data_IF_350413603122
#
_entry.id   IF_350413603122
#
_cell.length_a   1.000
_cell.length_b   1.000
_cell.length_c   1.000
_cell.angle_alpha   90.00
_cell.angle_beta   90.00
_cell.angle_gamma   90.00
#
_symmetry.space_group_name_H-M   'P 1'
#
loop_
_entity.id
_entity.type
_entity.pdbx_description
1 polymer ?
#
# COMPACT_ATOMS: atom_id res chain seq x y z
N UNK A 1 7.52 20.54 26.66
CA UNK A 1 8.02 19.10 25.69
C UNK A 1 8.33 19.33 24.54
N UNK A 2 9.48 19.58 23.84
CA UNK A 2 9.14 20.42 22.57
C UNK A 2 9.41 19.43 21.38
N UNK A 3 8.36 19.57 20.57
CA UNK A 3 7.79 18.72 19.49
C UNK A 3 9.46 18.51 18.56
N UNK A 4 10.00 16.97 17.86
CA UNK A 4 10.72 17.20 17.31
C UNK A 4 10.23 16.84 16.20
N UNK A 5 11.05 18.10 15.41
CA UNK A 5 11.15 17.89 13.63
C UNK A 5 10.98 16.40 13.36
N UNK A 6 9.71 15.56 12.71
CA UNK A 6 9.75 15.76 11.37
C UNK A 6 8.72 14.92 11.15
N UNK A 7 7.42 15.51 10.39
CA UNK A 7 6.20 14.91 10.14
C UNK A 7 6.60 14.23 8.90
N UNK A 8 8.10 14.45 8.12
CA UNK A 8 8.37 13.33 7.37
C UNK A 8 8.84 11.80 7.55
N UNK A 9 9.41 12.11 8.53
CA UNK A 9 9.80 10.46 9.37
C UNK A 9 9.30 8.91 8.83
N UNK A 10 7.95 9.07 8.74
CA UNK A 10 7.42 8.25 7.83
C UNK A 10 7.94 7.71 6.66
N UNK A 11 7.70 8.52 5.73
CA UNK A 11 8.62 8.45 4.52
C UNK A 11 9.74 8.38 4.67
N UNK A 12 10.69 8.99 5.55
CA UNK A 12 11.98 7.93 5.45
C UNK A 12 12.12 6.73 6.14
N UNK A 13 10.72 6.04 6.78
CA UNK A 13 10.72 4.90 6.57
C UNK A 13 10.28 4.38 5.63
N UNK A 14 9.84 4.88 5.12
CA UNK A 14 9.39 4.02 3.79
C UNK A 14 10.15 4.22 2.54
N UNK A 15 11.45 4.82 2.83
CA UNK A 15 12.00 4.96 1.19
C UNK A 15 12.89 3.89 1.78
N UNK A 16 13.59 3.76 2.95
CA UNK A 16 14.69 2.86 4.13
C UNK A 16 14.11 0.99 3.76
N UNK A 17 12.81 0.89 3.77
CA UNK A 17 12.07 -0.46 3.44
C UNK A 17 11.92 -0.37 1.70
N UNK A 18 11.44 0.53 1.45
CA UNK A 18 11.69 0.65 -0.68
C UNK A 18 12.94 -0.09 -0.92
N UNK A 19 14.36 0.75 -0.24
CA UNK A 19 15.30 0.17 -0.95
C UNK A 19 15.52 -1.13 0.08
N UNK A 20 15.74 -1.69 1.11
CA UNK A 20 15.49 -2.76 1.35
C UNK A 20 14.96 -3.92 0.33
N UNK A 21 13.22 -3.73 0.01
CA UNK A 21 12.94 -4.87 -0.78
C UNK A 21 13.96 -4.21 -2.18
N UNK A 22 14.56 -3.77 -2.81
CA UNK A 22 14.87 -3.39 -4.14
C UNK A 22 16.38 -4.00 -3.60
N UNK A 23 17.55 -4.35 -2.27
CA UNK A 23 18.49 -5.02 -1.92
C UNK A 23 18.14 -6.43 -2.13
N UNK A 24 16.43 -6.64 -1.74
CA UNK A 24 16.04 -8.16 -1.77
C UNK A 24 16.27 -8.42 -3.03
N UNK A 25 15.43 -7.74 -3.87
CA UNK A 25 15.46 -8.02 -5.22
C UNK A 25 16.49 -8.47 -5.97
N UNK A 26 17.44 -7.46 -6.22
CA UNK A 26 19.02 -7.49 -6.58
C UNK A 26 19.60 -8.85 -5.79
N UNK A 27 19.71 -9.16 -4.68
CA UNK A 27 20.21 -10.16 -4.16
C UNK A 27 19.92 -11.90 -5.07
N UNK A 28 18.65 -11.60 -4.45
CA UNK A 28 17.56 -12.84 -5.13
C UNK A 28 18.06 -13.38 -7.19
N UNK A 29 18.39 -12.17 -7.32
CA UNK A 29 18.88 -12.18 -8.76
C UNK A 29 20.49 -13.05 -8.96
N UNK A 30 21.19 -12.79 -8.30
CA UNK A 30 22.45 -13.21 -8.32
C UNK A 30 22.45 -14.73 -7.68
N UNK A 31 21.53 -14.96 -6.84
CA UNK A 31 21.36 -16.57 -6.27
C UNK A 31 20.98 -17.57 -7.33
N UNK A 32 20.26 -17.07 -8.00
CA UNK A 32 19.66 -17.86 -9.71
C UNK A 32 20.84 -18.19 -10.40
N UNK A 33 22.36 -17.70 -10.28
CA UNK A 33 22.67 -18.07 -11.24
C UNK A 33 24.14 -18.93 -10.72
N UNK A 34 23.91 -18.93 -9.46
CA UNK A 34 25.37 -19.80 -9.04
C UNK A 34 24.65 -20.71 -7.57
N UNK A 35 25.36 -22.61 -7.36
CA UNK A 35 24.57 -22.90 -6.15
C UNK A 35 25.55 -22.24 -5.12
N UNK A 36 26.98 -22.53 -5.29
CA UNK A 36 28.17 -21.45 -4.26
C UNK A 36 27.55 -20.24 -3.49
N UNK A 37 26.64 -19.54 -4.11
CA UNK A 37 26.29 -18.45 -3.60
C UNK A 37 24.85 -18.81 -3.11
N UNK A 38 24.04 -20.18 -2.89
CA UNK A 38 23.29 -20.96 -1.88
C UNK A 38 23.11 -21.23 -0.91
N UNK A 39 24.42 -21.51 -1.01
CA UNK A 39 25.47 -22.17 0.56
C UNK A 39 26.24 -21.24 1.18
N UNK A 40 25.98 -19.64 0.74
CA UNK A 40 26.80 -18.54 1.09
C UNK A 40 26.17 -18.36 2.93
N UNK A 41 27.34 -18.36 3.76
CA UNK A 41 27.29 -18.11 5.28
C UNK A 41 26.73 -16.12 5.14
N UNK A 42 27.91 -15.59 4.22
CA UNK A 42 27.37 -14.57 3.94
C UNK A 42 26.07 -14.05 3.56
N UNK A 43 25.37 -14.84 2.42
CA UNK A 43 23.56 -14.34 1.94
C UNK A 43 23.11 -14.77 2.91
N UNK A 44 23.10 -16.14 4.04
CA UNK A 44 22.10 -16.34 4.87
C UNK A 44 22.23 -15.33 6.13
N UNK A 45 23.37 -14.38 6.04
CA UNK A 45 23.37 -13.95 7.36
C UNK A 45 22.78 -12.18 6.68
N UNK A 46 23.33 -12.42 5.52
CA UNK A 46 22.55 -11.00 4.84
C UNK A 46 20.87 -11.02 4.79
N UNK A 47 20.46 -12.17 4.60
CA UNK A 47 19.07 -12.14 4.60
C UNK A 47 18.61 -11.91 6.33
N UNK A 48 19.02 -12.68 6.72
CA UNK A 48 18.57 -12.33 8.31
C UNK A 48 18.75 -11.04 8.61
N UNK A 49 19.56 -9.98 8.24
CA UNK A 49 19.89 -9.01 8.79
C UNK A 49 18.68 -7.75 7.79
N UNK A 50 18.62 -8.16 6.75
CA UNK A 50 17.26 -7.24 5.75
C UNK A 50 16.41 -7.81 6.40
N UNK A 51 15.78 -8.96 7.12
CA UNK A 51 14.60 -9.35 7.56
C UNK A 51 14.68 -8.52 9.25
N UNK A 52 15.69 -8.52 10.13
CA UNK A 52 15.54 -8.03 11.22
C UNK A 52 15.50 -6.25 10.90
N UNK A 53 15.94 -5.69 9.98
CA UNK A 53 15.83 -4.76 9.36
C UNK A 53 14.37 -3.82 9.14
N UNK A 54 13.86 -4.89 8.36
CA UNK A 54 12.68 -4.78 8.03
C UNK A 54 11.62 -4.45 8.97
N UNK A 55 11.51 -5.90 9.45
CA UNK A 55 10.35 -6.00 10.96
C UNK A 55 10.68 -4.31 11.49
N UNK A 56 12.14 -4.38 11.95
CA UNK A 56 12.22 -3.48 13.04
C UNK A 56 11.66 -2.10 12.86
N UNK A 57 11.56 -1.31 11.48
CA UNK A 57 11.32 -0.34 10.68
C UNK A 57 9.45 -0.16 10.79
N UNK A 58 9.12 -2.03 10.31
CA UNK A 58 7.54 -1.66 10.12
C UNK A 58 6.84 -1.75 11.36
N UNK A 59 7.68 -2.09 12.78
CA UNK A 59 7.56 -1.51 13.86
C UNK A 59 7.46 -0.56 14.68
N UNK A 60 7.88 0.48 13.99
CA UNK A 60 8.47 1.99 13.92
C UNK A 60 7.97 2.50 13.09
N UNK A 61 7.23 2.07 12.28
CA UNK A 61 6.33 2.61 11.63
C UNK A 61 5.02 2.64 12.39
N UNK A 62 4.66 1.72 12.59
CA UNK A 62 3.24 1.41 13.60
C UNK A 62 3.59 1.96 14.75
N UNK A 63 4.08 2.04 15.62
CA UNK A 63 4.32 2.97 16.89
C UNK A 63 4.35 4.29 16.89
N UNK A 64 5.19 4.94 15.24
CA UNK A 64 4.66 6.42 15.23
C UNK A 64 3.66 6.60 14.70
N UNK A 65 2.69 5.44 14.23
CA UNK A 65 1.13 5.73 13.74
C UNK A 65 0.33 5.84 15.01
N UNK A 66 0.27 4.45 15.62
CA UNK A 66 -0.03 4.44 17.25
C UNK A 66 0.06 6.11 17.93
N UNK A 67 1.01 6.60 18.59
CA UNK A 67 1.46 7.87 19.15
C UNK A 67 1.15 9.21 19.00
N UNK A 68 1.01 8.73 17.04
CA UNK A 68 0.32 10.06 16.19
C UNK A 68 -1.23 10.15 16.82
N UNK A 69 -1.69 8.94 16.20
CA UNK A 69 -3.08 9.13 16.58
C UNK A 69 -3.92 9.25 17.88
N UNK A 70 -3.30 9.05 19.15
CA UNK A 70 -3.89 9.38 20.19
C UNK A 70 -3.16 10.68 20.42
N UNK A 71 -2.20 11.68 19.83
CA UNK A 71 -2.21 12.94 20.42
C UNK A 71 -3.04 13.90 19.32
N UNK A 72 -3.83 13.41 17.91
CA UNK A 72 -4.84 14.17 17.10
C UNK A 72 -6.26 13.55 17.48
N UNK A 73 -6.19 12.47 18.39
CA UNK A 73 -7.81 12.09 18.49
C UNK A 73 -7.87 11.71 19.91
N UNK A 74 -8.56 12.35 20.93
CA UNK A 74 -9.11 12.18 22.24
C UNK A 74 -9.94 11.14 22.28
N UNK A 75 -10.99 11.11 21.19
CA UNK A 75 -12.01 10.01 21.23
C UNK A 75 -11.43 9.41 20.28
N UNK A 76 -10.55 7.80 20.02
CA UNK A 76 -10.91 6.96 18.97
C UNK A 76 -12.23 6.54 18.68
N UNK A 77 -12.14 6.90 17.46
CA UNK A 77 -14.10 5.77 17.30
C UNK A 77 -13.70 4.87 16.90
N UNK A 78 -14.70 3.95 17.36
CA UNK A 78 -14.93 2.19 17.49
C UNK A 78 -14.30 1.85 16.42
N UNK A 79 -14.19 2.08 15.06
CA UNK A 79 -14.32 1.62 13.78
C UNK A 79 -12.59 1.81 13.83
N UNK A 80 -11.89 2.58 14.12
CA UNK A 80 -10.28 3.06 13.73
C UNK A 80 -9.50 1.98 15.47
N UNK A 81 -9.87 2.05 16.87
CA UNK A 81 -9.39 0.72 17.20
C UNK A 81 -9.55 -0.81 16.92
N UNK A 82 -10.82 -0.89 16.38
CA UNK A 82 -10.77 -2.34 15.74
C UNK A 82 -9.48 -2.57 14.69
N UNK A 83 -9.09 -1.54 13.69
CA UNK A 83 -8.22 -1.57 12.96
C UNK A 83 -7.05 -1.52 13.43
N UNK A 84 -6.83 -0.60 14.46
CA UNK A 84 -5.53 -1.04 15.14
C UNK A 84 -5.41 -2.39 15.83
N UNK A 85 -6.19 -3.08 16.48
CA UNK A 85 -5.81 -4.09 17.41
C UNK A 85 -5.87 -5.22 16.13
N UNK A 86 -6.51 -5.43 15.11
CA UNK A 86 -6.51 -6.68 13.86
C UNK A 86 -5.25 -5.89 13.66
N UNK A 87 -4.28 -5.14 12.69
CA UNK A 87 -2.83 -4.89 12.97
C UNK A 87 -2.16 -5.45 13.64
N UNK A 88 -1.82 -5.11 14.91
CA UNK A 88 -1.34 -5.62 15.84
C UNK A 88 -1.16 -7.31 16.01
N UNK A 89 -2.66 -7.88 16.26
CA UNK A 89 -2.29 -9.07 15.83
C UNK A 89 -1.89 -9.42 14.47
N UNK A 90 -2.15 -9.03 13.39
CA UNK A 90 -1.55 -9.82 12.02
C UNK A 90 0.09 -9.53 12.05
N UNK A 91 0.50 -8.51 12.36
CA UNK A 91 2.38 -7.88 12.98
C UNK A 91 2.74 -8.96 14.01
N UNK A 92 2.06 -9.42 14.94
CA UNK A 92 2.68 -10.48 16.25
C UNK A 92 2.84 -11.97 15.55
N UNK A 93 1.74 -12.16 14.40
CA UNK A 93 1.45 -13.49 13.51
C UNK A 93 2.92 -13.49 12.59
N UNK A 94 3.20 -12.81 11.52
CA UNK A 94 4.17 -12.27 10.92
C UNK A 94 5.33 -12.17 11.88
N UNK A 95 5.86 -11.59 13.01
CA UNK A 95 6.76 -11.83 13.19
C UNK A 95 7.31 -13.16 14.03
N UNK A 96 6.15 -14.24 14.75
CA UNK A 96 6.04 -15.27 14.65
C UNK A 96 6.78 -16.43 13.70
N UNK A 97 6.00 -16.29 12.65
CA UNK A 97 6.20 -17.14 11.69
C UNK A 97 7.65 -16.85 10.93
N UNK A 98 7.58 -15.20 10.88
CA UNK A 98 9.75 -15.59 10.28
C UNK A 98 10.30 -15.53 11.55
N UNK A 99 10.21 -15.72 12.79
CA UNK A 99 11.14 -16.17 13.57
C UNK A 99 11.08 -17.85 13.54
N UNK A 100 10.46 -18.40 13.19
CA UNK A 100 10.10 -19.39 13.28
C UNK A 100 10.84 -20.21 12.09
N UNK A 101 10.94 -19.13 10.44
CA UNK A 101 11.22 -19.56 9.75
C UNK A 101 13.11 -19.33 9.56
N UNK A 102 14.05 -18.44 10.66
CA UNK A 102 14.63 -18.12 10.80
C UNK A 102 15.34 -19.20 11.86
N UNK A 103 15.25 -19.46 12.68
CA UNK A 103 15.15 -20.46 13.43
C UNK A 103 15.50 -22.01 12.76
N UNK A 104 14.28 -22.43 11.66
CA UNK A 104 14.75 -23.93 10.98
C UNK A 104 15.38 -23.75 10.20
N UNK A 105 16.06 -22.65 9.29
CA UNK A 105 17.38 -21.89 8.55
C UNK A 105 18.11 -22.63 9.32
N UNK A 106 18.59 -21.68 10.43
CA UNK A 106 19.53 -21.86 11.18
C UNK A 106 20.16 -23.47 11.82
N UNK A 107 19.05 -23.70 12.20
CA UNK A 107 19.23 -25.11 12.87
C UNK A 107 19.27 -26.30 12.12
N UNK A 108 18.24 -26.20 10.60
CA UNK A 108 17.98 -27.44 10.11
C UNK A 108 18.84 -26.92 8.53
N UNK A 109 19.56 -26.17 8.24
CA UNK A 109 20.16 -25.90 7.29
C UNK A 109 19.29 -25.98 5.96
N UNK A 110 17.66 -25.69 6.00
CA UNK A 110 16.56 -25.69 5.35
C UNK A 110 15.35 -25.45 6.11
N UNK A 111 14.43 -24.77 4.89
CA UNK A 111 12.85 -24.45 5.40
C UNK A 111 11.93 -25.24 4.54
N UNK A 112 10.99 -25.63 5.79
CA UNK A 112 9.36 -25.97 5.20
C UNK A 112 8.83 -24.88 4.04
N UNK A 113 8.01 -25.59 3.04
CA UNK A 113 7.53 -25.32 2.09
C UNK A 113 5.99 -24.98 2.73
N UNK A 114 5.96 -25.42 3.95
CA UNK A 114 4.16 -25.21 4.93
C UNK A 114 4.65 -23.33 5.50
N UNK A 115 5.70 -23.72 5.96
CA UNK A 115 6.28 -22.23 6.71
C UNK A 115 6.32 -21.19 5.71
N UNK A 116 6.73 -21.14 4.76
CA UNK A 116 7.01 -20.66 3.23
C UNK A 116 5.57 -19.71 2.57
N UNK A 117 4.53 -21.12 2.53
CA UNK A 117 3.79 -20.85 1.75
C UNK A 117 2.54 -19.91 3.04
N UNK A 118 2.74 -20.59 4.52
CA UNK A 118 2.31 -19.65 5.46
C UNK A 118 2.76 -18.28 5.70
N UNK A 119 3.34 -17.87 5.50
CA UNK A 119 4.24 -16.22 5.43
C UNK A 119 3.35 -15.52 4.37
N UNK A 120 4.10 -16.16 3.06
CA UNK A 120 2.88 -15.43 2.01
C UNK A 120 1.56 -15.45 2.08
N UNK A 121 0.44 -16.83 1.99
CA UNK A 121 -0.45 -16.19 2.09
C UNK A 121 -1.08 -15.42 3.36
N UNK A 122 -0.58 -15.23 4.39
CA UNK A 122 -1.50 -14.66 4.96
C UNK A 122 -0.93 -12.70 5.28
N UNK A 123 0.06 -12.96 4.49
CA UNK A 123 0.42 -11.44 3.84
C UNK A 123 -0.49 -10.39 2.82
N UNK A 124 -0.79 -11.74 1.79
CA UNK A 124 -1.96 -11.66 0.63
C UNK A 124 -3.24 -11.45 1.05
N UNK A 125 -3.57 -12.45 2.37
CA UNK A 125 -4.70 -12.24 2.63
C UNK A 125 -4.89 -10.63 3.27
N UNK A 126 -4.18 -10.47 4.36
CA UNK A 126 -4.68 -9.45 5.01
C UNK A 126 -4.63 -7.81 3.95
N UNK A 127 -3.80 -8.25 2.91
CA UNK A 127 -3.49 -7.23 1.80
C UNK A 127 -5.03 -7.16 1.27
N UNK A 128 -5.17 -7.70 0.86
CA UNK A 128 -6.78 -8.45 0.06
C UNK A 128 -8.21 -7.56 1.19
N UNK A 129 -7.42 -7.76 2.77
CA UNK A 129 -8.81 -7.60 3.54
C UNK A 129 -8.96 -5.83 3.74
N UNK A 130 -7.70 -5.25 3.54
CA UNK A 130 -7.53 -3.92 3.58
C UNK A 130 -7.88 -3.40 2.33
N UNK A 131 -7.32 -3.95 1.19
CA UNK A 131 -8.34 -3.71 -0.37
C UNK A 131 -9.31 -3.65 -0.12
N UNK A 132 -9.77 -4.99 0.01
CA UNK A 132 -11.23 -5.10 -0.36
C UNK A 132 -12.13 -3.85 0.66
N UNK A 133 -11.52 -3.34 1.53
CA UNK A 133 -12.60 -1.71 2.71
C UNK A 133 -12.18 -0.90 1.77
N UNK A 134 -11.19 -0.71 1.12
CA UNK A 134 -10.41 0.61 0.54
C UNK A 134 -11.33 0.40 -0.72
N UNK A 135 -12.00 -0.11 -1.59
CA UNK A 135 -11.85 -0.34 -2.45
C UNK A 135 -13.85 -0.20 -2.88
N UNK A 136 -14.09 -0.46 -1.50
CA UNK A 136 -15.58 -0.52 -1.14
C UNK A 136 -15.89 1.35 -0.43
N UNK A 137 -14.84 1.75 0.10
CA UNK A 137 -14.69 3.24 0.84
C UNK A 137 -14.92 4.14 -1.00
N UNK A 138 -14.03 3.49 -1.84
CA UNK A 138 -13.73 4.76 -2.98
C UNK A 138 -15.44 4.58 -3.71
N UNK A 139 -15.65 3.47 -3.99
CA UNK A 139 -17.00 3.13 -4.79
C UNK A 139 -18.05 3.90 -3.64
N UNK A 140 -18.37 4.10 -2.15
CA UNK A 140 -19.45 4.43 -1.73
C UNK A 140 -19.07 5.99 -1.33
N UNK A 141 -17.83 6.46 -1.84
CA UNK A 141 -17.43 8.27 -2.19
C UNK A 141 -18.15 8.74 -3.60
N UNK A 142 -17.38 7.80 -4.59
CA UNK A 142 -17.75 7.81 -5.58
C UNK A 142 -19.13 7.89 -5.97
N UNK A 143 -19.68 7.19 -5.51
CA UNK A 143 -21.40 7.28 -5.70
C UNK A 143 -22.13 8.40 -5.27
N UNK A 144 -21.33 9.25 -4.63
CA UNK A 144 -22.03 10.86 -3.55
C UNK A 144 -21.74 11.73 -4.48
N UNK A 145 -20.21 11.74 -4.82
CA UNK A 145 -19.68 12.75 -5.53
C UNK A 145 -19.15 13.11 -6.69
N UNK A 146 -19.50 11.47 -7.25
CA UNK A 146 -19.21 11.60 -8.51
C UNK A 146 -17.96 11.96 -9.02
N UNK A 147 -16.74 12.16 -8.15
CA UNK A 147 -15.39 12.50 -8.90
C UNK A 147 -14.54 11.27 -9.73
N UNK A 148 -14.57 12.06 -11.09
CA UNK A 148 -13.52 11.08 -11.77
C UNK A 148 -12.14 10.01 -11.14
N UNK A 149 -11.56 11.05 -10.32
CA UNK A 149 -10.38 10.82 -9.74
C UNK A 149 -10.90 9.33 -8.99
N UNK A 150 -11.86 9.60 -7.87
CA UNK A 150 -12.30 8.52 -7.17
C UNK A 150 -12.35 7.10 -7.80
N UNK A 151 -13.09 7.20 -9.50
CA UNK A 151 -13.35 6.40 -10.24
C UNK A 151 -12.26 5.91 -10.71
N UNK A 152 -11.55 6.46 -11.28
CA UNK A 152 -10.17 5.90 -11.38
C UNK A 152 -9.39 5.41 -10.92
N UNK A 153 -9.06 5.79 -9.13
CA UNK A 153 -8.44 4.94 -8.08
C UNK A 153 -9.46 3.87 -8.01
N UNK A 154 -10.61 3.56 -7.66
CA UNK A 154 -11.34 2.65 -7.82
C UNK A 154 -11.53 1.15 -8.45
N UNK A 155 -11.11 1.68 -9.58
CA UNK A 155 -11.00 0.66 -10.40
C UNK A 155 -9.56 0.13 -10.65
N UNK A 156 -8.59 1.44 -10.23
CA UNK A 156 -7.36 0.60 -9.94
C UNK A 156 -6.91 -0.23 -9.06
N UNK A 157 -7.68 -0.25 -8.30
CA UNK A 157 -7.23 -0.84 -6.47
C UNK A 157 -8.23 -2.34 -6.80
N UNK A 158 -9.25 -2.34 -7.76
CA UNK A 158 -10.44 -3.19 -8.07
C UNK A 158 -9.21 -4.27 -8.95
N UNK A 159 -9.08 -3.71 -10.51
CA UNK A 159 -7.95 -4.24 -11.07
C UNK A 159 -6.67 -5.10 -9.97
N UNK A 160 -6.15 -4.25 -9.13
CA UNK A 160 -4.83 -4.36 -8.56
C UNK A 160 -5.07 -5.56 -7.64
N UNK A 161 -6.31 -5.93 -6.47
CA UNK A 161 -7.22 -6.89 -6.04
C UNK A 161 -7.39 -8.47 -6.96
N UNK A 162 -7.80 -8.08 -7.97
CA UNK A 162 -7.66 -8.86 -9.07
C UNK A 162 -6.76 -9.55 -9.60
N UNK A 163 -5.45 -8.32 -9.81
CA UNK A 163 -4.32 -9.64 -9.56
C UNK A 163 -3.67 -9.98 -8.82
N UNK A 164 -3.57 -9.29 -7.52
CA UNK A 164 -3.50 -10.45 -6.33
C UNK A 164 -4.06 -11.28 -5.91
N UNK A 165 -5.26 -11.45 -6.22
CA UNK A 165 -6.25 -12.75 -6.44
C UNK A 165 -5.57 -14.03 -7.33
N UNK A 166 -5.04 -13.71 -8.27
CA UNK A 166 -4.51 -14.28 -9.47
C UNK A 166 -3.02 -14.62 -9.13
N UNK A 167 -2.06 -13.78 -8.30
CA UNK A 167 -1.20 -14.25 -8.08
C UNK A 167 -0.91 -15.60 -6.46
N UNK A 168 -2.37 -14.88 -5.64
CA UNK A 168 -2.21 -16.59 -4.46
C UNK A 168 -2.93 -17.88 -5.49
N UNK A 169 -3.37 -17.53 -6.77
CA UNK A 169 -3.91 -18.95 -7.14
C UNK A 169 -2.38 -19.41 -8.40
N UNK A 170 -1.77 -18.31 -8.48
CA UNK A 170 -0.21 -18.95 -8.99
C UNK A 170 0.42 -20.07 -8.41
N UNK A 171 0.60 -18.52 -7.25
CA UNK A 171 1.70 -19.16 -5.83
C UNK A 171 1.34 -20.59 -5.11
N UNK A 172 -0.36 -20.79 -5.14
CA UNK A 172 -1.18 -22.19 -4.73
C UNK A 172 -0.81 -23.71 -5.65
N UNK A 173 -0.69 -23.20 -7.12
CA UNK A 173 -0.39 -24.05 -7.80
C UNK A 173 0.99 -24.40 -7.96
N UNK A 174 1.83 -23.39 -7.97
CA UNK A 174 3.36 -23.27 -8.42
C UNK A 174 3.94 -24.31 -7.22
N UNK A 175 3.45 -23.63 -5.58
CA UNK A 175 4.21 -24.03 -5.09
C UNK A 175 3.52 -25.53 -3.96
N UNK A 176 2.64 -25.93 -4.57
CA UNK A 176 2.19 -27.46 -4.05
C UNK A 176 2.81 -28.55 -4.47
N UNK A 177 3.50 -28.60 -5.91
CA UNK A 177 4.53 -29.29 -6.53
C UNK A 177 6.01 -29.28 -5.92
N UNK A 178 6.06 -28.84 -5.00
CA UNK A 178 7.46 -28.52 -4.38
C UNK A 178 7.99 -29.39 -3.31
N UNK A 179 8.63 -29.93 -3.02
CA UNK A 179 9.10 -30.54 -2.27
C UNK A 179 9.24 -29.84 -0.37
N UNK A 180 8.67 -30.92 -0.32
CA UNK A 180 8.31 -30.50 1.77
C UNK A 180 9.43 -29.39 2.36
N UNK A 181 10.42 -29.93 2.52
CA UNK A 181 11.78 -29.11 2.71
C UNK A 181 12.36 -28.71 1.27
N UNK A 182 12.97 -27.26 1.79
CA UNK A 182 13.44 -26.52 0.99
C UNK A 182 15.27 -26.11 1.45
N UNK A 183 16.35 -26.30 0.33
CA UNK A 183 17.57 -26.64 1.20
C UNK A 183 18.48 -25.71 -0.01
N UNK A 184 19.74 -25.46 -0.12
CA UNK A 184 20.78 -25.02 -1.25
C UNK A 184 20.39 -25.69 -2.33
N UNK A 185 20.39 -26.68 -2.02
CA UNK A 185 20.46 -28.29 -3.22
C UNK A 185 18.89 -27.57 -4.42
N UNK A 186 17.93 -27.62 -3.70
CA UNK A 186 16.62 -27.52 -4.38
C UNK A 186 16.94 -26.72 -5.84
N UNK A 187 16.19 -27.23 -6.53
CA UNK A 187 16.27 -26.64 -7.82
C UNK A 187 14.92 -25.63 -7.60
N UNK A 188 15.60 -23.99 -7.80
CA UNK A 188 14.39 -22.82 -7.82
C UNK A 188 13.68 -23.18 -9.53
N UNK A 189 14.08 -24.05 -10.66
CA UNK A 189 14.01 -23.85 -11.50
C UNK A 189 13.26 -24.89 -12.29
N UNK A 190 12.79 -25.84 -11.74
CA UNK A 190 12.07 -27.00 -11.92
C UNK A 190 10.38 -26.85 -13.11
N UNK A 191 10.23 -27.38 -14.03
CA UNK A 191 9.40 -27.55 -15.14
C UNK A 191 7.94 -27.19 -14.92
N UNK A 192 7.34 -27.13 -13.62
CA UNK A 192 6.20 -27.10 -13.55
C UNK A 192 5.33 -25.77 -13.92
N UNK A 193 6.34 -24.67 -14.77
CA UNK A 193 5.74 -23.85 -15.43
C UNK A 193 5.08 -23.66 -16.76
N UNK A 194 4.89 -25.12 -17.46
CA UNK A 194 4.12 -25.20 -18.39
C UNK A 194 2.88 -25.14 -17.96
N UNK A 195 1.99 -25.88 -16.45
CA UNK A 195 0.65 -26.06 -16.41
C UNK A 195 -0.19 -25.10 -16.35
N UNK A 196 0.18 -23.97 -15.89
CA UNK A 196 -0.33 -22.75 -15.43
C UNK A 196 -0.22 -21.41 -16.33
N UNK A 197 -0.15 -21.73 -17.88
CA UNK A 197 0.42 -20.37 -19.02
C UNK A 197 -0.70 -19.32 -18.76
N UNK A 198 -2.35 -19.46 -18.90
CA UNK A 198 -3.08 -18.87 -18.90
C UNK A 198 -3.86 -18.47 -17.82
N UNK A 199 -3.22 -18.88 -16.87
CA UNK A 199 -3.43 -17.76 -15.12
C UNK A 199 -2.53 -16.79 -15.35
N UNK A 200 -1.27 -17.43 -15.85
CA UNK A 200 0.17 -16.30 -16.09
C UNK A 200 -0.21 -15.39 -16.73
N UNK A 201 -0.64 -15.33 -17.40
CA UNK A 201 -0.95 -14.44 -18.78
C UNK A 201 -1.88 -13.22 -18.74
N UNK A 202 -2.66 -13.81 -17.39
CA UNK A 202 -4.50 -12.92 -17.13
C UNK A 202 -3.28 -12.47 -16.06
N UNK A 203 -2.48 -12.60 -15.16
CA UNK A 203 -1.64 -12.07 -14.27
C UNK A 203 -1.10 -11.10 -14.42
N UNK A 204 -0.26 -11.09 -15.76
CA UNK A 204 0.70 -10.49 -16.71
C UNK A 204 -0.19 -8.70 -17.09
N UNK A 205 -1.29 -9.59 -18.01
CA UNK A 205 -2.80 -8.59 -18.55
C UNK A 205 -3.15 -7.34 -17.23
N UNK A 206 -3.61 -8.35 -16.31
CA UNK A 206 -3.84 -7.48 -15.40
C UNK A 206 -2.65 -6.44 -14.79
N UNK A 207 -2.08 -6.67 -14.18
CA UNK A 207 -0.11 -6.36 -13.41
C UNK A 207 -0.54 -4.82 -14.63
N UNK A 208 -0.43 -5.23 -15.91
CA UNK A 208 -0.38 -3.97 -16.82
C UNK A 208 -1.71 -2.81 -16.78
N UNK A 209 -2.58 -3.51 -16.69
CA UNK A 209 -4.02 -2.55 -16.60
C UNK A 209 -3.61 -1.61 -15.65
N UNK A 210 -3.77 -2.66 -14.12
CA UNK A 210 -3.56 -2.07 -12.74
C UNK A 210 -2.20 -0.92 -12.88
N UNK A 211 -0.96 -1.00 -13.46
CA UNK A 211 -0.30 -0.32 -13.50
C UNK A 211 -0.77 0.92 -14.41
N UNK A 212 -1.00 0.86 -15.84
CA UNK A 212 -1.48 1.69 -16.51
C UNK A 212 -2.45 2.97 -16.12
N UNK A 213 -3.70 2.19 -15.30
CA UNK A 213 -4.63 2.68 -14.29
C UNK A 213 -4.50 3.56 -13.60
N UNK A 214 -3.44 3.11 -12.58
CA UNK A 214 -2.92 3.73 -11.87
C UNK A 214 -1.97 4.98 -12.12
N UNK A 215 -1.04 4.21 -12.64
CA UNK A 215 -0.12 6.09 -13.51
C UNK A 215 -1.17 7.22 -14.31
N UNK A 216 -2.58 6.86 -14.72
CA UNK A 216 -3.06 7.76 -15.38
C UNK A 216 -3.51 8.58 -13.84
N UNK A 217 -4.61 7.87 -13.14
CA UNK A 217 -5.00 8.33 -11.60
C UNK A 217 -3.86 9.03 -11.21
N UNK A 218 -2.42 8.68 -11.07
CA UNK A 218 -1.41 9.67 -10.52
C UNK A 218 -1.23 11.03 -11.39
N UNK A 219 -1.25 10.72 -12.82
CA UNK A 219 -0.89 12.02 -13.68
C UNK A 219 -2.08 12.86 -13.42
N UNK A 220 -3.41 12.31 -13.25
CA UNK A 220 -4.30 13.05 -13.27
C UNK A 220 -4.38 13.93 -11.77
N UNK A 221 -3.73 13.18 -11.21
CA UNK A 221 -3.56 14.00 -9.13
C UNK A 221 -2.63 14.92 -9.22
N UNK A 222 -1.56 14.77 -10.30
CA UNK A 222 -0.44 15.57 -10.22
C UNK A 222 -0.16 16.53 -11.47
N UNK A 223 -1.28 16.51 -12.42
CA UNK A 223 -1.10 17.69 -13.22
C UNK A 223 -1.60 18.74 -13.33
N UNK A 224 -2.25 19.23 -11.92
CA UNK A 224 -2.65 20.39 -11.70
C UNK A 224 -1.50 21.15 -11.06
N UNK A 225 -0.20 20.56 -10.72
CA UNK A 225 0.75 20.78 -9.92
C UNK A 225 2.08 20.88 -10.85
N UNK A 226 1.53 20.37 -12.49
CA UNK A 226 2.17 20.45 -13.25
C UNK A 226 2.93 22.11 -14.25
N UNK A 227 2.24 22.78 -13.80
CA UNK A 227 2.41 24.24 -14.30
C UNK A 227 3.53 24.94 -13.09
N UNK A 228 3.29 24.23 -12.00
CA UNK A 228 4.76 24.65 -10.78
C UNK A 228 6.02 24.42 -11.39
N UNK A 229 5.87 22.92 -11.62
CA UNK A 229 7.11 21.73 -11.42
C UNK A 229 7.27 22.79 -13.37
N UNK A 230 6.53 22.55 -13.61
CA UNK A 230 7.46 22.93 -15.04
C UNK A 230 6.95 21.75 -16.42
N UNK A 231 6.45 22.36 -17.31
CA UNK A 231 4.93 20.96 -18.33
C UNK A 231 6.49 20.27 -18.89
N UNK A 232 7.41 20.31 -19.00
CA UNK A 232 8.74 19.60 -19.57
C UNK A 232 8.87 18.28 -18.25
N UNK A 233 9.23 19.16 -17.49
CA UNK A 233 9.87 18.14 -15.93
C UNK A 233 8.86 17.11 -15.46
N UNK A 234 7.49 17.58 -15.78
CA UNK A 234 6.88 16.66 -15.28
C UNK A 234 6.31 15.65 -15.91
N UNK A 235 6.61 15.97 -17.28
CA UNK A 235 6.48 14.87 -18.34
C UNK A 235 7.53 13.74 -18.38
N UNK A 236 8.93 14.44 -17.98
CA UNK A 236 9.94 13.64 -17.56
C UNK A 236 9.48 13.07 -16.46
N UNK A 237 9.53 13.14 -15.23
CA UNK A 237 8.93 12.28 -14.38
C UNK A 237 7.47 11.50 -14.30
N UNK A 238 6.70 11.94 -15.20
CA UNK A 238 5.80 10.60 -15.40
C UNK A 238 5.90 9.47 -16.63
N UNK A 239 7.24 10.13 -17.26
CA UNK A 239 7.23 9.11 -18.42
C UNK A 239 8.58 7.99 -17.64
N UNK A 240 9.38 8.57 -16.96
CA UNK A 240 10.65 7.94 -16.33
C UNK A 240 10.37 6.34 -15.59
N UNK A 241 8.51 5.81 -14.96
CA UNK A 241 7.98 5.06 -14.63
C UNK A 241 7.82 3.89 -15.93
N UNK A 242 7.20 4.66 -16.89
CA UNK A 242 6.61 3.66 -18.13
C UNK A 242 7.56 3.10 -18.59
N UNK A 243 8.98 3.79 -19.06
CA UNK A 243 9.85 3.17 -19.58
C UNK A 243 10.61 2.23 -18.70
N UNK A 244 10.44 2.42 -17.58
CA UNK A 244 11.04 1.63 -16.57
C UNK A 244 10.40 0.25 -16.67
N UNK A 245 8.87 0.65 -16.49
CA UNK A 245 7.98 -0.92 -16.44
C UNK A 245 8.08 -1.56 -17.69
N UNK A 246 7.78 -1.11 -18.66
CA UNK A 246 8.01 -1.57 -20.17
C UNK A 246 9.07 -2.20 -20.29
N UNK A 247 10.46 -2.31 -19.74
CA UNK A 247 11.66 -2.81 -19.81
C UNK A 247 11.69 -3.65 -19.02
N UNK A 248 10.82 -3.51 -18.03
CA UNK A 248 10.67 -5.04 -17.02
C UNK A 248 9.58 -6.16 -17.74
N UNK A 249 8.96 -5.66 -18.86
CA UNK A 249 8.11 -6.94 -18.88
C UNK A 249 8.75 -7.98 -19.14
N UNK A 250 8.14 -9.08 -19.09
CA UNK A 250 8.76 -10.20 -18.84
C UNK A 250 9.41 -10.70 -20.28
N UNK A 251 8.75 -10.53 -21.09
CA UNK A 251 9.47 -10.53 -22.95
C UNK A 251 10.35 -9.71 -23.33
N UNK A 252 10.54 -8.30 -23.02
CA UNK A 252 11.58 -7.15 -23.15
C UNK A 252 12.92 -8.20 -22.07
N UNK A 253 12.70 -8.19 -21.23
CA UNK A 253 13.11 -8.45 -20.35
C UNK A 253 14.38 -9.54 -20.62
N UNK A 254 13.58 -10.57 -20.89
CA UNK A 254 13.76 -11.93 -21.12
C UNK A 254 14.93 -11.75 -22.24
N UNK A 255 14.10 -10.93 -23.44
CA UNK A 255 15.35 -10.96 -24.43
C UNK A 255 16.21 -10.51 -24.79
N UNK A 256 16.63 -8.78 -23.63
CA UNK A 256 17.54 -8.82 -23.46
C UNK A 256 18.53 -9.93 -22.60
N UNK A 257 18.19 -10.29 -21.45
CA UNK A 257 18.75 -10.83 -20.50
C UNK A 257 19.63 -12.03 -21.18
N UNK A 258 18.56 -12.69 -21.63
CA UNK A 258 19.36 -13.80 -22.92
C UNK A 258 20.54 -13.67 -24.33
N UNK A 259 20.30 -12.23 -24.27
CA UNK A 259 21.33 -11.61 -25.36
C UNK A 259 22.42 -11.37 -24.34
N UNK A 260 22.44 -10.46 -23.58
CA UNK A 260 23.30 -9.99 -22.83
C UNK A 260 24.51 -11.32 -21.94
N UNK A 261 23.73 -12.45 -21.60
CA UNK A 261 24.33 -13.55 -20.91
C UNK A 261 25.18 -14.12 -21.81
N UNK A 262 24.85 -13.80 -22.79
CA UNK A 262 25.90 -14.36 -24.06
C UNK A 262 27.15 -13.79 -24.35
N UNK A 263 26.95 -12.55 -24.20
CA UNK A 263 28.05 -11.58 -24.38
C UNK A 263 29.09 -11.34 -22.68
N UNK A 264 28.32 -10.99 -21.48
CA UNK A 264 29.26 -11.07 -20.39
C UNK A 264 28.26 -11.37 -19.44
N UNK A 265 28.84 -12.23 -18.54
CA UNK A 265 28.17 -12.15 -16.81
C UNK A 265 28.26 -10.88 -16.04
N UNK A 266 29.24 -10.13 -16.42
CA UNK A 266 29.15 -8.75 -16.00
C UNK A 266 28.28 -7.90 -16.04
N UNK A 267 27.94 -7.57 -17.48
CA UNK A 267 26.56 -6.72 -17.84
C UNK A 267 25.51 -7.19 -17.61
N UNK A 268 25.46 -8.48 -17.72
CA UNK A 268 23.85 -9.25 -16.82
C UNK A 268 23.94 -8.47 -15.48
N UNK A 269 24.83 -8.94 -14.90
CA UNK A 269 24.44 -7.97 -13.19
C UNK A 269 24.34 -6.53 -13.29
N UNK A 270 24.62 -5.57 -14.30
CA UNK A 270 24.67 -4.64 -14.54
C UNK A 270 23.07 -4.21 -15.03
N UNK A 271 22.64 -4.54 -16.14
CA UNK A 271 21.37 -4.65 -16.47
C UNK A 271 20.32 -5.44 -15.43
N UNK A 272 20.90 -6.16 -14.32
CA UNK A 272 20.05 -6.74 -13.47
C UNK A 272 19.25 -5.80 -12.49
N UNK A 273 20.46 -4.77 -11.68
CA UNK A 273 20.50 -3.67 -10.84
C UNK A 273 19.75 -2.75 -12.14
N UNK A 274 20.03 -2.16 -13.03
CA UNK A 274 19.11 -1.27 -13.43
C UNK A 274 17.72 -1.33 -14.11
N UNK A 275 17.72 -2.92 -14.13
CA UNK A 275 15.67 -2.74 -14.11
C UNK A 275 15.64 -3.99 -13.24
N UNK A 276 15.77 -4.45 -12.45
CA UNK A 276 15.35 -4.48 -10.54
C UNK A 276 14.54 -3.80 -10.05
N UNK A 277 14.89 -2.19 -10.18
CA UNK A 277 14.60 -1.33 -9.70
C UNK A 277 13.00 -1.05 -10.17
N UNK A 278 12.56 -1.48 -11.58
CA UNK A 278 10.96 -0.68 -12.04
C UNK A 278 10.13 -0.79 -10.86
N UNK A 279 9.38 -1.92 -10.11
CA UNK A 279 8.48 -1.60 -9.41
C UNK A 279 8.75 -0.71 -8.01
N UNK A 280 10.02 -0.34 -7.92
CA UNK A 280 10.15 0.19 -6.95
C UNK A 280 10.08 1.85 -6.92
N UNK A 281 10.53 2.27 -8.67
CA UNK A 281 10.44 3.27 -9.27
C UNK A 281 9.17 3.57 -9.14
N UNK A 282 8.19 2.46 -9.78
CA UNK A 282 7.03 2.93 -9.98
C UNK A 282 5.83 3.38 -8.71
N UNK A 283 6.14 2.50 -7.66
CA UNK A 283 5.45 3.06 -6.52
C UNK A 283 6.09 4.32 -5.88
N UNK A 284 7.23 4.87 -6.02
CA UNK A 284 7.85 5.74 -5.59
C UNK A 284 7.16 6.77 -7.02
N UNK A 285 6.93 6.78 -7.52
CA UNK A 285 6.14 7.65 -8.69
C UNK A 285 4.74 7.92 -7.94
N UNK A 286 3.55 6.72 -7.75
CA UNK A 286 2.55 6.65 -7.26
C UNK A 286 2.33 7.77 -6.02
N UNK A 287 3.54 7.15 -5.15
CA UNK A 287 3.69 8.30 -4.05
C UNK A 287 3.64 9.47 -3.93
N UNK A 288 4.28 10.04 -5.14
CA UNK A 288 5.01 11.55 -4.82
C UNK A 288 3.60 12.13 -5.20
N UNK A 289 2.32 12.02 -5.87
CA UNK A 289 1.20 13.12 -5.82
C UNK A 289 0.90 13.48 -4.66
N UNK A 290 1.12 12.43 -2.87
CA UNK A 290 0.52 12.24 -2.16
C UNK A 290 1.85 13.20 -1.50
N UNK A 291 2.99 13.27 -1.85
CA UNK A 291 3.98 14.08 -1.11
C UNK A 291 3.74 15.23 -1.49
N UNK A 292 3.54 15.60 -2.80
CA UNK A 292 3.70 16.79 -2.91
C UNK A 292 2.24 17.53 -2.47
N UNK A 293 1.38 16.92 -2.60
CA UNK A 293 0.14 17.79 -1.76
C UNK A 293 0.44 18.20 -0.55
N UNK A 294 1.09 17.13 0.54
CA UNK A 294 1.68 17.40 1.73
C UNK A 294 2.40 18.59 2.29
N UNK A 295 3.11 18.89 0.98
CA UNK A 295 3.87 19.96 0.95
C UNK A 295 3.18 21.56 1.06
N UNK A 296 1.94 21.05 0.33
CA UNK A 296 1.11 22.79 -0.04
C UNK A 296 0.28 22.47 1.13
N UNK A 297 0.08 21.93 1.59
CA UNK A 297 -1.27 22.41 3.09
C UNK A 297 -0.31 22.33 4.43
N UNK A 298 -0.86 23.61 5.18
CA UNK A 298 -0.78 23.88 6.37
C UNK A 298 -1.08 23.03 7.34
N UNK A 299 -1.97 22.43 7.35
CA UNK A 299 -2.36 21.59 8.76
C UNK A 299 -1.54 20.03 9.21
N UNK A 300 -1.12 20.06 10.23
CA UNK A 300 0.34 19.22 10.32
C UNK A 300 -1.14 17.77 10.76
N UNK A 301 -2.13 17.59 11.21
CA UNK A 301 -2.60 16.37 11.32
C UNK A 301 -2.73 15.81 9.45
N UNK A 302 -3.43 16.88 8.68
CA UNK A 302 -3.67 16.27 7.23
C UNK A 302 -2.26 15.80 6.59
N UNK A 303 -1.30 16.75 6.96
CA UNK A 303 -0.04 16.66 6.12
C UNK A 303 0.65 15.02 6.81
N UNK A 304 0.46 14.95 7.64
CA UNK A 304 0.73 13.57 8.65
C UNK A 304 0.51 12.33 7.90
N UNK A 305 -1.16 12.45 7.79
CA UNK A 305 -2.05 11.57 7.13
C UNK A 305 -1.45 11.36 5.41
N UNK A 306 -1.54 11.91 5.14
CA UNK A 306 -1.30 12.10 3.35
C UNK A 306 0.23 11.51 3.06
N UNK A 307 1.38 11.95 4.09
CA UNK A 307 2.74 10.70 4.25
C UNK A 307 2.16 9.37 4.61
N UNK A 308 1.54 9.35 5.36
CA UNK A 308 1.38 7.82 5.60
C UNK A 308 1.06 7.15 4.31
N UNK A 309 -0.39 7.77 3.92
CA UNK A 309 -1.02 7.08 2.66
C UNK A 309 0.08 7.30 1.53
N UNK A 310 0.58 7.96 1.62
CA UNK A 310 1.84 8.20 0.20
C UNK A 310 3.18 6.70 0.21
N UNK A 311 3.27 6.69 1.95
CA UNK A 311 4.34 5.62 2.37
C UNK A 311 3.44 4.15 1.83
N UNK A 312 2.48 4.06 2.72
CA UNK A 312 1.90 2.96 2.00
C UNK A 312 1.38 2.79 0.70
N UNK A 313 1.05 4.36 -0.50
CA UNK A 313 0.95 3.76 -2.15
C UNK A 313 2.71 3.26 -2.40
N UNK A 314 4.04 4.18 -1.83
CA UNK A 314 4.94 3.53 -2.41
C UNK A 314 5.30 1.77 -2.25
N UNK A 315 4.82 1.52 -0.61
CA UNK A 315 5.46 0.25 -0.62
C UNK A 315 4.74 -0.97 -1.27
N UNK A 316 3.17 -0.46 -1.63
CA UNK A 316 2.25 -1.40 -2.10
C UNK A 316 2.59 -1.88 -3.56
N UNK A 317 2.73 -0.77 -4.27
CA UNK A 317 3.18 -0.75 -5.63
C UNK A 317 4.54 -1.67 -5.78
N UNK A 318 5.46 -1.33 -4.93
CA UNK A 318 6.76 -2.39 -4.90
C UNK A 318 7.02 -3.20 -4.34
N UNK A 319 5.64 -3.74 -3.68
CA UNK A 319 6.00 -5.22 -3.38
C UNK A 319 5.16 -6.04 -3.91
N UNK A 320 4.38 -5.97 -5.04
CA UNK A 320 3.43 -6.83 -5.96
C UNK A 320 4.74 -7.45 -6.66
N UNK A 321 5.53 -8.69 -6.74
CA UNK A 321 6.53 -9.30 -7.34
C UNK A 321 6.25 -10.54 -6.99
N UNK A 322 5.50 -11.37 -7.73
CA UNK A 322 5.30 -12.52 -7.75
C UNK A 322 6.88 -13.42 -7.89
N UNK A 323 6.79 -13.16 -8.87
CA UNK A 323 8.23 -13.59 -9.44
C UNK A 323 9.57 -13.91 -8.32
N UNK A 324 9.59 -12.95 -7.45
CA UNK A 324 10.32 -13.31 -5.97
C UNK A 324 10.40 -14.42 -5.41
N UNK A 325 8.79 -15.36 -5.18
CA UNK A 325 8.51 -16.07 -4.61
C UNK A 325 8.08 -17.59 -5.26
N UNK A 326 7.73 -17.24 -6.53
CA UNK A 326 7.17 -18.73 -7.39
C UNK A 326 8.48 -19.33 -7.21
N UNK A 327 9.74 -19.19 -6.98
CA UNK A 327 11.41 -20.04 -7.45
C UNK A 327 11.54 -20.45 -5.96
N UNK A 328 10.99 -19.88 -4.98
CA UNK A 328 10.94 -20.53 -4.17
C UNK A 328 13.10 -20.56 -3.21
N UNK A 329 13.63 -19.13 -3.27
CA UNK A 329 15.00 -19.23 -3.05
C UNK A 329 15.54 -19.98 -1.60
N UNK A 330 16.54 -20.05 -1.93
CA UNK A 330 17.40 -20.40 -0.67
C UNK A 330 18.79 -19.88 -0.24
N UNK A 331 18.87 -18.71 0.76
CA UNK A 331 17.66 -18.36 1.93
C UNK A 331 16.23 -17.58 0.85
N UNK A 332 15.37 -17.49 1.88
CA UNK A 332 14.24 -17.09 1.11
C UNK A 332 14.28 -15.51 0.82
N UNK A 333 14.96 -15.20 0.12
CA UNK A 333 14.63 -13.79 -0.69
C UNK A 333 13.53 -13.80 -1.04
N UNK A 334 12.65 -12.16 -1.38
CA UNK A 334 11.77 -12.11 -1.56
C UNK A 334 10.41 -11.88 -0.57
N UNK A 335 10.51 -12.81 0.41
CA UNK A 335 9.74 -13.04 1.40
C UNK A 335 9.87 -11.37 2.15
N UNK A 336 11.29 -10.77 2.30
CA UNK A 336 10.70 -9.74 3.34
C UNK A 336 9.93 -8.49 2.24
N UNK A 337 10.03 -8.72 0.78
CA UNK A 337 9.16 -7.71 -0.13
C UNK A 337 7.76 -8.15 -0.03
N UNK A 338 7.76 -8.79 0.14
CA UNK A 338 5.71 -9.49 0.00
C UNK A 338 5.29 -9.60 1.43
N UNK A 339 6.20 -9.14 2.68
CA UNK A 339 5.98 -8.46 3.81
C UNK A 339 5.55 -7.18 4.10
N UNK A 340 5.99 -6.31 3.15
CA UNK A 340 5.57 -4.96 2.72
C UNK A 340 3.98 -4.62 2.16
N UNK A 341 3.81 -5.83 1.40
CA UNK A 341 2.75 -5.83 0.61
C UNK A 341 1.06 -5.74 2.16
N UNK A 342 1.40 -6.33 3.21
CA UNK A 342 0.66 -6.16 3.96
C UNK A 342 0.31 -5.01 5.05
N UNK A 343 1.47 -4.48 5.36
CA UNK A 343 1.73 -3.13 6.25
C UNK A 343 1.29 -1.94 4.71
N UNK A 344 1.83 -2.43 4.03
CA UNK A 344 1.64 -1.24 2.52
C UNK A 344 -0.26 -1.05 2.46
N UNK A 345 -0.81 -2.38 2.58
CA UNK A 345 -2.33 -1.97 2.15
C UNK A 345 -2.84 -1.32 3.50
N UNK A 346 -2.22 -1.64 4.24
CA UNK A 346 -2.95 -1.20 5.64
C UNK A 346 -2.61 0.81 5.92
N UNK A 347 -1.32 0.89 5.41
CA UNK A 347 -1.24 2.29 5.85
C UNK A 347 -1.98 2.98 4.60
N UNK A 348 -2.04 2.52 3.18
CA UNK A 348 -3.24 3.35 1.84
C UNK A 348 -4.78 3.34 2.79
N UNK A 349 -4.94 2.23 3.47
CA UNK A 349 -6.28 2.10 4.11
C UNK A 349 -6.32 3.51 5.28
N UNK A 350 -6.07 3.40 6.29
CA UNK A 350 -5.46 4.37 7.72
C UNK A 350 -5.28 5.10 6.79
N UNK A 351 -4.30 5.79 5.70
CA UNK A 351 -3.96 7.20 5.39
C UNK A 351 -5.26 7.66 4.71
N UNK A 352 -5.92 7.41 3.95
CA UNK A 352 -6.86 7.99 2.65
C UNK A 352 -8.23 7.84 3.97
N UNK A 353 -8.41 7.15 4.65
CA UNK A 353 -9.42 7.16 5.25
C UNK A 353 -9.27 8.34 6.62
N UNK A 354 -8.34 8.52 7.25
CA UNK A 354 -7.79 9.79 8.56
C UNK A 354 -8.17 10.78 7.47
N UNK A 355 -7.30 11.20 6.40
CA UNK A 355 -7.81 12.16 5.47
C UNK A 355 -8.81 12.12 5.04
N UNK A 356 -9.74 11.55 4.82
CA UNK A 356 -11.29 11.91 4.81
C UNK A 356 -12.04 12.04 5.76
N UNK A 357 -12.15 11.49 6.76
CA UNK A 357 -12.21 12.19 8.32
C UNK A 357 -12.35 13.46 8.83
N UNK A 358 -10.38 13.74 8.78
CA UNK A 358 -10.28 15.05 8.93
C UNK A 358 -10.54 16.20 7.86
N UNK A 359 -10.73 15.88 6.77
CA UNK A 359 -11.82 16.84 5.62
C UNK A 359 -12.92 16.88 6.03
N UNK A 360 -13.47 15.66 6.21
CA UNK A 360 -15.49 15.80 6.55
C UNK A 360 -15.76 16.77 8.03
N UNK A 361 -14.56 16.41 8.83
CA UNK A 361 -14.97 17.27 10.32
C UNK A 361 -14.57 18.98 10.27
N UNK A 362 -13.18 19.11 9.37
CA UNK A 362 -13.08 20.00 9.19
C UNK A 362 -13.16 20.92 8.47
N UNK A 363 -14.50 21.81 9.03
CA UNK A 363 -14.74 23.19 7.33
C UNK A 363 -13.95 24.23 7.50
N UNK A 364 -13.15 24.32 8.19
CA UNK A 364 -11.65 25.40 7.85
C UNK A 364 -10.76 24.73 7.31
N UNK A 365 -10.61 23.53 7.05
CA UNK A 365 -9.91 22.27 6.17
C UNK A 365 -10.37 22.20 4.78
N UNK A 366 -11.48 22.40 4.80
CA UNK A 366 -12.45 21.93 3.68
C UNK A 366 -12.70 23.32 2.92
N UNK A 367 -12.56 24.11 3.36
CA UNK A 367 -12.93 25.73 2.98
C UNK A 367 -11.43 26.27 2.35
N UNK A 368 -10.39 25.83 2.87
CA UNK A 368 -9.41 25.80 2.54
C UNK A 368 -8.48 25.41 1.39
N UNK A 369 -9.27 23.93 1.62
CA UNK A 369 -9.47 23.06 0.24
C UNK A 369 -10.03 23.62 -1.10
N UNK A 370 -11.52 23.91 -0.72
CA UNK A 370 -12.45 24.72 -1.94
C UNK A 370 -11.46 26.33 -2.39
N UNK A 371 -10.88 26.60 -1.22
CA UNK A 371 -10.08 27.75 -1.69
C UNK A 371 -9.36 27.41 -2.54
N UNK A 372 -8.42 26.26 -2.13
CA UNK A 372 -6.93 25.91 -2.98
C UNK A 372 -7.83 25.29 -4.42
N UNK A 373 -9.03 24.65 -4.48
CA UNK A 373 -9.66 24.37 -5.37
C UNK A 373 -9.92 25.66 -6.68
N UNK A 374 -10.58 26.48 -6.03
CA UNK A 374 -11.19 27.51 -7.02
C UNK A 374 -9.79 28.03 -7.92
N UNK A 375 -8.41 27.93 -6.85
CA UNK A 375 -7.81 28.68 -7.63
C UNK A 375 -6.31 28.31 -8.34
N UNK A 376 -6.71 26.66 -8.15
CA UNK A 376 -5.14 25.40 -8.41
C UNK A 376 -5.64 24.44 -8.78
N UNK A 377 -7.28 23.75 -8.86
CA UNK A 377 -7.21 22.37 -8.41
C UNK A 377 -7.18 21.04 -8.52
N UNK A 378 -6.02 20.34 -8.03
CA UNK A 378 -6.27 19.17 -7.70
C UNK A 378 -8.12 18.77 -6.74
N UNK A 379 -9.06 18.31 -6.48
CA UNK A 379 -10.36 18.70 -6.31
C UNK A 379 -10.78 17.19 -5.07
N UNK A 380 -9.09 16.22 -5.37
CA UNK A 380 -9.38 14.79 -4.87
C UNK A 380 -9.78 14.65 -2.95
N UNK A 381 -9.01 16.06 -2.74
CA UNK A 381 -9.42 16.28 -0.98
C UNK A 381 -10.50 16.67 -0.75
N UNK A 382 -10.96 17.63 -1.41
CA UNK A 382 -11.92 18.16 -1.36
C UNK A 382 -13.65 17.20 -1.52
N UNK A 383 -13.24 16.49 -2.57
CA UNK A 383 -14.10 15.38 -2.99
C UNK A 383 -14.12 13.96 -1.98
N UNK A 384 -13.12 13.52 -1.41
CA UNK A 384 -12.67 12.53 -0.87
C UNK A 384 -13.50 13.37 0.77
N UNK A 385 -13.33 14.48 1.17
CA UNK A 385 -13.92 14.87 2.57
C UNK A 385 -15.27 15.26 2.80
N UNK A 386 -15.78 15.73 1.16
CA UNK A 386 -17.42 16.07 1.19
C UNK A 386 -18.24 14.85 1.10
N UNK A 387 -17.58 13.70 0.67
CA UNK A 387 -18.26 12.58 0.30
C UNK A 387 -18.58 11.61 1.85
N UNK A 388 -17.60 11.80 2.16
CA UNK A 388 -17.16 10.88 3.44
C UNK A 388 -18.38 11.63 4.67
N UNK A 389 -18.14 13.23 4.62
CA UNK A 389 -19.24 14.01 5.59
C UNK A 389 -20.54 13.87 5.44
N UNK A 390 -21.23 13.74 3.71
CA UNK A 390 -22.23 13.08 3.65
C UNK A 390 -22.61 12.02 3.84
N UNK A 391 -21.69 10.69 3.59
CA UNK A 391 -21.88 9.55 4.23
C UNK A 391 -22.09 9.49 5.57
N UNK A 392 -21.41 9.79 6.76
CA UNK A 392 -21.90 9.84 7.78
C UNK A 392 -23.05 10.81 8.49
N UNK A 393 -23.50 11.67 7.37
CA UNK A 393 -25.06 12.31 8.03
C UNK A 393 -25.65 11.65 7.39
N UNK A 394 -25.61 10.45 6.21
CA UNK A 394 -26.47 9.96 5.95
C UNK A 394 -26.94 8.97 6.89
N UNK A 395 -25.74 8.61 7.71
CA UNK A 395 -25.99 7.64 8.86
C UNK A 395 -26.63 7.83 9.99
N UNK A 396 -26.54 9.50 10.58
CA UNK A 396 -26.51 9.75 11.66
C UNK A 396 -27.82 10.41 12.04
N UNK A 397 -28.38 10.91 11.13
CA UNK A 397 -29.72 12.15 11.12
C UNK A 397 -30.64 10.86 11.43
N UNK A 398 -31.10 9.46 10.40
CA UNK A 398 -31.84 8.70 10.69
C UNK A 398 -31.77 8.27 11.82
N UNK A 399 -30.18 7.82 12.67
CA UNK A 399 -30.51 7.33 14.17
C UNK A 399 -31.02 8.35 15.31
N UNK A 400 -30.53 9.51 15.15
CA UNK A 400 -30.65 10.80 15.77
C UNK A 400 -32.25 10.99 15.67
N UNK A 401 -32.97 10.63 14.49
CA UNK A 401 -34.65 10.83 14.56
C UNK A 401 -35.32 9.85 15.10
N UNK A 402 -34.40 8.33 14.67
CA UNK A 402 -35.08 7.20 15.45
C UNK A 402 -35.29 7.11 16.98
N UNK A 403 -33.48 7.82 17.68
CA UNK A 403 -33.85 7.53 18.97
C UNK A 403 -34.83 8.73 19.37
N UNK A 404 -34.70 9.77 19.06
CA UNK A 404 -35.79 10.92 19.02
C UNK A 404 -37.33 10.87 19.28
N UNK A 405 -37.76 9.62 18.10
CA UNK A 405 -39.01 9.31 18.06
C UNK A 405 -39.57 8.29 18.87
N UNK A 406 -38.54 7.58 19.78
CA UNK A 406 -38.36 6.32 20.22
C UNK A 406 -38.50 7.03 22.11
N UNK A 407 -37.74 8.00 22.37
CA UNK A 407 -37.64 8.87 23.72
C UNK A 407 -39.19 9.81 23.51
N UNK A 408 -39.66 10.31 22.82
CA UNK A 408 -40.70 11.21 22.03
C UNK A 408 -42.02 9.61 22.51
N UNK A 409 -42.08 9.01 22.12
CA UNK A 409 -43.21 7.93 22.18
C UNK A 409 -43.69 7.61 24.05
N UNK A 410 -42.53 8.10 24.72
CA UNK A 410 -43.10 8.14 26.50
C UNK A 410 -43.53 9.30 26.39
N UNK A 411 -43.79 10.87 25.33
CA UNK A 411 -43.39 11.95 25.93
C UNK A 411 -44.66 12.41 25.05
N UNK A 412 -46.02 12.42 25.08
CA UNK A 412 -47.25 12.94 24.13
C UNK A 412 -47.02 14.14 23.12
N UNK A 413 -46.01 14.79 22.56
CA UNK A 413 -45.54 15.44 21.57
C UNK A 413 -45.05 15.27 20.44
N UNK A 414 -45.69 15.34 19.51
CA UNK A 414 -45.21 15.57 18.14
C UNK A 414 -43.63 15.82 17.72
N UNK A 415 -42.58 14.87 16.87
CA UNK A 415 -41.48 15.20 16.57
C UNK A 415 -41.67 16.58 15.61
N UNK A 416 -40.95 17.62 15.89
CA UNK A 416 -41.02 18.85 15.11
C UNK A 416 -39.81 19.26 13.88
N UNK A 417 -38.75 18.32 14.24
CA UNK A 417 -37.50 18.54 13.62
C UNK A 417 -37.62 17.84 12.18
N UNK A 418 -37.87 18.79 10.77
CA UNK A 418 -37.16 17.99 9.99
C UNK A 418 -35.15 17.51 9.87
N UNK A 419 -35.38 16.79 8.91
CA UNK A 419 -34.07 16.25 8.45
C UNK A 419 -33.03 17.00 8.45
N UNK A 420 -33.47 18.66 7.56
CA UNK A 420 -32.51 19.61 7.64
C UNK A 420 -32.30 20.54 8.72
N UNK A 421 -33.24 20.68 9.77
CA UNK A 421 -32.82 21.19 10.81
C UNK A 421 -31.70 20.46 11.74
N UNK A 422 -31.88 18.98 11.74
CA UNK A 422 -31.31 18.32 12.50
C UNK A 422 -29.83 18.33 11.41
N UNK A 423 -29.67 18.14 10.52
CA UNK A 423 -28.51 18.48 10.05
C UNK A 423 -27.91 20.35 10.34
N UNK A 424 -28.44 21.13 10.15
CA UNK A 424 -28.01 22.06 10.78
C UNK A 424 -27.23 22.67 12.15
N UNK A 425 -28.09 21.68 12.55
CA UNK A 425 -27.77 21.82 14.22
C UNK A 425 -26.75 21.09 14.63
N UNK A 426 -26.17 19.90 13.95
CA UNK A 426 -25.03 18.94 13.77
C UNK A 426 -23.72 20.11 13.30
N UNK A 427 -24.34 20.89 12.32
CA UNK A 427 -22.99 21.61 11.62
C UNK A 427 -22.68 22.95 12.68
N UNK A 428 -23.70 23.01 13.20
CA UNK A 428 -23.46 24.39 14.21
C UNK A 428 -22.89 23.44 15.36
N UNK A 429 -23.42 22.96 15.85
CA UNK A 429 -22.55 21.72 17.20
C UNK A 429 -20.93 21.61 17.04
N UNK A 430 -20.46 21.32 15.53
CA UNK A 430 -19.30 20.85 15.23
C UNK A 430 -18.59 22.02 14.64
N UNK A 431 -18.57 23.19 14.77
CA UNK A 431 -18.40 24.28 15.10
C UNK A 431 -17.93 25.09 16.50
N UNK A 432 -18.88 24.68 17.12
CA UNK A 432 -18.77 25.28 18.53
C UNK A 432 -18.25 24.71 18.98
N UNK A 433 -17.79 22.82 19.16
CA UNK A 433 -16.54 21.96 19.70
C UNK A 433 -15.23 22.52 19.25
N UNK A 434 -14.91 23.54 18.07
CA UNK A 434 -13.75 23.58 17.60
C UNK A 434 -12.79 24.56 18.24
N UNK A 435 -14.15 25.50 18.90
CA UNK A 435 -13.87 26.85 18.94
C UNK A 435 -13.31 26.53 20.76
N UNK A 436 -13.92 25.89 21.36
CA UNK A 436 -13.65 25.16 22.78
C UNK A 436 -12.24 24.66 23.27
#
# INVERSE_FOLDING_TARGET
MTIPKSTHFIVICGIILLVLSFIDNIIMSNFLNSILERHSLSNLLTFTLLLVFAIAIQLVIFYSIRKRYSLFEKTITRSLFTFQVLLIFFMLISIILFAYLVVQIMLQGAYDTIIYKSIIFSNYFFALANMGILIYYLFSWFKRNHSIVMLVYFIAFSVFMINEIGSILILYFQLDDRPQKITFITNPWDSISLKILSFTDFYKLTSIISFSITWVGTCLLMYHYSRKIGRWKFWLLAVLPLIYYIGNIDIIRSAIFNHVLVFSPHLLLIVQIVLGGAKQIGGFFFALAFIIISLKIDGQKLKYFLLICATGVMLLFSSNQISLVQVIPYPPFGLITISLLSISSFLVLVGLLSIASSMAYDKTLLENARKIVREKASTFLYDIGSAQWQKEMDSTIPAIMDVGAKQMDDTSVPPSLSEEEVRDYINELVEELKKA
#
